data_IF_318596997679
#
_entry.id   IF_318596997679
#
_cell.length_a   1.000
_cell.length_b   1.000
_cell.length_c   1.000
_cell.angle_alpha   90.00
_cell.angle_beta   90.00
_cell.angle_gamma   90.00
#
_symmetry.space_group_name_H-M   'P 1'
#
loop_
_entity.id
_entity.type
_entity.pdbx_description
1 polymer ?
#
# COMPACT_ATOMS: atom_id res chain seq x y z
N UNK A 1 22.43 27.00 14.49
CA UNK A 1 21.47 27.41 13.32
C UNK A 1 20.65 25.73 12.77
N UNK A 2 19.27 25.38 13.51
CA UNK A 2 18.34 24.22 12.43
C UNK A 2 18.08 24.95 11.02
N UNK A 3 18.30 24.05 10.28
CA UNK A 3 17.94 24.89 8.62
C UNK A 3 16.57 23.98 9.44
N UNK A 4 15.90 24.02 9.76
CA UNK A 4 14.09 23.71 9.70
C UNK A 4 13.09 23.72 8.22
N UNK A 5 13.72 25.04 7.49
CA UNK A 5 13.19 24.66 5.89
C UNK A 5 13.91 23.26 5.08
N UNK A 6 14.93 22.82 5.08
CA UNK A 6 15.70 21.33 4.90
C UNK A 6 15.24 20.26 5.42
N UNK A 7 14.78 20.47 6.12
CA UNK A 7 13.98 19.48 7.24
C UNK A 7 12.41 19.21 6.42
N UNK A 8 11.99 20.07 6.54
CA UNK A 8 10.61 20.31 5.58
C UNK A 8 10.72 19.80 4.34
N UNK A 9 11.50 20.66 3.56
CA UNK A 9 11.88 19.97 2.33
C UNK A 9 12.04 17.80 2.08
N UNK A 10 12.39 18.00 2.88
CA UNK A 10 12.95 16.34 2.78
C UNK A 10 11.99 15.42 3.67
N UNK A 11 10.91 16.39 4.24
CA UNK A 11 9.76 15.45 4.81
C UNK A 11 8.76 15.62 3.63
N UNK A 12 8.63 16.63 2.82
CA UNK A 12 7.75 16.47 2.18
C UNK A 12 8.11 15.48 0.76
N UNK A 13 9.05 15.67 0.31
CA UNK A 13 9.31 14.53 -0.99
C UNK A 13 9.54 13.47 0.07
N UNK A 14 9.65 12.99 0.98
CA UNK A 14 9.62 11.66 1.69
C UNK A 14 7.84 11.17 1.46
N UNK A 15 6.98 12.11 2.06
CA UNK A 15 5.58 11.83 2.01
C UNK A 15 5.44 11.53 0.52
N UNK A 16 5.41 12.59 -0.38
CA UNK A 16 5.14 12.48 -1.59
C UNK A 16 5.91 11.12 -2.01
N UNK A 17 7.19 10.35 -1.93
CA UNK A 17 7.16 8.72 -2.55
C UNK A 17 6.72 8.14 -1.80
N UNK A 18 6.21 8.06 -0.43
CA UNK A 18 5.43 7.10 0.39
C UNK A 18 3.97 7.20 -0.48
N UNK A 19 3.41 7.89 -0.66
CA UNK A 19 1.72 8.34 -1.45
C UNK A 19 2.16 7.35 -2.71
N UNK A 20 3.18 7.87 -3.34
CA UNK A 20 3.42 7.08 -4.72
C UNK A 20 3.71 5.54 -4.47
N UNK A 21 4.03 5.02 -3.70
CA UNK A 21 4.54 3.53 -3.43
C UNK A 21 3.10 3.21 -2.71
N UNK A 22 2.81 3.64 -1.74
CA UNK A 22 1.20 3.47 -1.25
C UNK A 22 0.04 3.21 -2.56
N UNK A 23 0.38 4.51 -3.11
CA UNK A 23 -0.74 4.19 -4.86
C UNK A 23 -0.11 3.14 -5.80
N UNK A 24 1.04 2.67 -5.60
CA UNK A 24 0.94 1.77 -6.28
C UNK A 24 1.16 0.42 -6.22
N UNK A 25 1.38 0.23 -4.57
CA UNK A 25 1.10 -0.82 -4.07
C UNK A 25 -0.91 -1.14 -4.12
N UNK A 26 -1.27 -0.21 -4.15
CA UNK A 26 -2.83 -0.41 -4.56
C UNK A 26 -3.70 -0.65 -5.78
N UNK A 27 -3.15 0.23 -6.74
CA UNK A 27 -3.62 0.33 -7.80
C UNK A 27 -2.73 -0.54 -8.92
N UNK A 28 -1.82 -1.49 -8.28
CA UNK A 28 -0.90 -2.06 -9.61
C UNK A 28 -1.16 -3.61 -9.05
N UNK A 29 -1.42 -4.58 -10.51
CA UNK A 29 -1.12 -6.14 -10.43
C UNK A 29 -0.20 -6.70 -9.58
N UNK A 30 0.09 -7.37 -9.09
CA UNK A 30 0.87 -8.25 -8.22
C UNK A 30 0.91 -8.56 -6.77
N UNK A 31 0.12 -8.50 -5.79
CA UNK A 31 0.65 -9.29 -4.78
C UNK A 31 0.59 -10.24 -4.72
N UNK A 32 0.32 -11.17 -5.66
CA UNK A 32 0.00 -12.65 -5.86
C UNK A 32 0.80 -12.86 -7.50
N UNK A 33 1.90 -13.88 -7.51
CA UNK A 33 2.23 -14.27 -8.72
C UNK A 33 1.86 -16.11 -8.15
N UNK A 34 1.37 -16.09 -9.62
CA UNK A 34 0.61 -18.01 -9.52
C UNK A 34 2.19 -18.46 -10.29
N UNK A 35 2.28 -19.78 -9.99
CA UNK A 35 3.01 -20.71 -10.74
C UNK A 35 2.48 -21.37 -11.73
N UNK A 36 2.52 -21.41 -12.89
CA UNK A 36 2.44 -21.92 -14.18
C UNK A 36 2.61 -23.54 -14.26
N UNK A 37 2.08 -23.69 -13.19
CA UNK A 37 2.23 -25.22 -13.24
C UNK A 37 0.40 -25.73 -13.58
N UNK A 38 0.61 -25.87 -14.65
CA UNK A 38 -0.70 -26.39 -15.70
C UNK A 38 -0.84 -27.93 -15.66
N UNK A 39 -1.71 -28.06 -14.62
CA UNK A 39 -2.78 -29.25 -14.20
C UNK A 39 -3.61 -28.61 -15.24
N UNK A 40 -4.26 -29.63 -16.29
CA UNK A 40 -4.76 -29.10 -17.53
C UNK A 40 -5.99 -28.74 -17.22
N UNK A 41 -6.76 -28.40 -16.29
CA UNK A 41 -8.00 -28.23 -16.37
C UNK A 41 -8.85 -26.58 -16.01
N UNK A 42 -7.68 -26.24 -15.39
CA UNK A 42 -7.53 -24.68 -15.02
C UNK A 42 -6.60 -23.62 -14.82
N UNK A 43 -6.62 -22.87 -15.48
CA UNK A 43 -5.76 -21.54 -16.13
C UNK A 43 -5.82 -20.16 -15.25
N UNK A 44 -5.13 -20.23 -14.11
CA UNK A 44 -4.76 -19.22 -13.51
C UNK A 44 -4.41 -17.91 -14.16
N UNK A 45 -4.76 -16.66 -13.47
CA UNK A 45 -3.84 -15.71 -14.17
C UNK A 45 -2.06 -15.22 -13.77
N UNK A 46 -1.79 -14.70 -14.79
CA UNK A 46 -0.23 -14.90 -14.18
C UNK A 46 -0.01 -13.81 -12.90
N UNK A 47 -0.86 -13.05 -12.71
CA UNK A 47 -0.82 -11.96 -11.19
C UNK A 47 -2.14 -11.54 -10.72
N UNK A 48 -2.44 -11.58 -10.07
CA UNK A 48 -3.33 -10.95 -9.35
C UNK A 48 -3.03 -9.90 -8.34
N UNK A 49 -4.07 -8.50 -8.39
CA UNK A 49 -4.01 -7.46 -7.55
C UNK A 49 -5.11 -7.76 -6.15
N UNK A 50 -4.99 -6.53 -5.62
CA UNK A 50 -5.66 -6.98 -4.60
C UNK A 50 -7.11 -6.46 -4.63
N UNK A 51 -7.62 -5.64 -6.17
CA UNK A 51 -9.10 -5.27 -6.40
C UNK A 51 -9.58 -6.28 -7.80
N UNK A 52 -10.52 -6.51 -7.67
CA UNK A 52 -10.89 -7.22 -8.87
C UNK A 52 -11.01 -6.97 -10.36
N UNK A 53 -10.49 -5.54 -10.55
CA UNK A 53 -10.54 -5.12 -12.19
C UNK A 53 -8.99 -4.60 -12.02
N UNK A 54 -7.94 -5.31 -11.05
CA UNK A 54 -6.34 -5.35 -10.87
C UNK A 54 -5.79 -6.73 -11.50
N UNK A 55 -7.11 -7.90 -11.48
CA UNK A 55 -6.48 -8.87 -12.11
C UNK A 55 -5.76 -9.22 -13.26
N UNK A 56 -4.61 -9.46 -13.68
CA UNK A 56 -3.80 -9.46 -15.07
C UNK A 56 -4.11 -10.09 -15.35
N UNK A 57 -5.36 -10.58 -16.37
CA UNK A 57 -6.19 -11.70 -17.68
C UNK A 57 -4.74 -11.93 -18.53
N UNK A 58 -4.02 -13.15 -18.39
CA UNK A 58 -2.87 -13.29 -19.26
C UNK A 58 -3.50 -13.21 -20.51
N UNK A 59 -2.59 -12.27 -21.59
CA UNK A 59 -2.63 -11.96 -22.44
C UNK A 59 -2.41 -13.57 -24.00
N UNK A 60 -2.93 -14.55 -23.24
CA UNK A 60 -2.90 -15.44 -24.50
C UNK A 60 -4.78 -15.54 -24.97
N UNK A 61 -5.30 -14.93 -25.73
CA UNK A 61 -6.03 -14.75 -26.78
C UNK A 61 -7.59 -15.25 -26.24
N UNK A 62 -7.80 -15.13 -25.05
CA UNK A 62 -8.85 -15.77 -24.25
C UNK A 62 -8.62 -15.43 -22.74
N UNK A 63 -9.73 -14.98 -22.33
CA UNK A 63 -9.61 -14.41 -20.83
C UNK A 63 -9.24 -15.55 -19.92
N UNK A 64 -9.20 -15.43 -18.59
CA UNK A 64 -9.88 -16.40 -17.64
C UNK A 64 -10.78 -17.10 -17.84
N UNK A 65 -11.34 -17.23 -19.40
CA UNK A 65 -12.68 -18.08 -19.72
C UNK A 65 -12.06 -19.38 -19.86
N UNK A 66 -11.71 -19.96 -18.50
CA UNK A 66 -11.92 -21.53 -18.48
C UNK A 66 -13.71 -21.98 -18.56
N UNK A 67 -14.07 -21.82 -18.72
CA UNK A 67 -15.30 -22.48 -18.74
C UNK A 67 -16.30 -20.99 -18.28
N UNK A 68 -16.18 -19.75 -18.74
CA UNK A 68 -17.13 -18.85 -18.97
C UNK A 68 -17.44 -17.96 -17.35
N UNK A 69 -16.87 -18.65 -16.45
CA UNK A 69 -17.06 -18.06 -15.18
C UNK A 69 -15.43 -16.79 -14.97
N UNK A 70 -15.80 -15.63 -14.71
CA UNK A 70 -15.05 -14.44 -14.05
C UNK A 70 -14.19 -14.76 -12.85
N UNK A 71 -12.79 -15.73 -13.08
CA UNK A 71 -12.21 -16.18 -11.82
C UNK A 71 -11.90 -14.73 -10.64
N UNK A 72 -11.77 -13.52 -11.17
CA UNK A 72 -11.33 -12.63 -10.65
C UNK A 72 -12.88 -11.83 -9.45
N UNK A 73 -14.06 -12.15 -10.42
CA UNK A 73 -15.39 -11.39 -9.39
C UNK A 73 -15.61 -12.70 -8.72
N UNK A 74 -15.37 -13.82 -8.65
CA UNK A 74 -15.84 -15.04 -7.79
C UNK A 74 -14.92 -15.12 -7.00
N UNK A 75 -13.46 -14.97 -7.27
CA UNK A 75 -12.62 -14.56 -6.37
C UNK A 75 -12.37 -13.29 -5.01
N UNK A 76 -13.27 -12.33 -5.86
CA UNK A 76 -13.30 -10.93 -5.21
C UNK A 76 -14.91 -11.00 -3.87
N UNK A 77 -15.74 -12.14 -4.32
CA UNK A 77 -16.98 -12.64 -3.86
C UNK A 77 -16.49 -13.57 -2.98
N UNK A 78 -15.78 -14.42 -3.04
CA UNK A 78 -15.00 -15.39 -2.00
C UNK A 78 -14.23 -15.16 -1.03
N UNK A 79 -13.56 -13.82 -1.19
CA UNK A 79 -12.29 -12.78 -0.71
C UNK A 79 -12.61 -13.07 1.00
N UNK A 80 -11.66 -13.74 1.66
CA UNK A 80 -12.14 -13.72 3.49
C UNK A 80 -11.82 -12.47 4.11
N UNK A 81 -12.78 -12.36 4.81
CA UNK A 81 -12.82 -10.83 5.97
C UNK A 81 -11.42 -10.24 5.89
N UNK A 82 -9.97 -11.00 6.39
CA UNK A 82 -8.76 -10.07 6.57
C UNK A 82 -8.14 -9.92 5.01
N UNK A 83 -8.57 -10.59 3.79
CA UNK A 83 -8.11 -9.93 2.67
C UNK A 83 -8.85 -8.26 2.34
N UNK A 84 -9.61 -8.37 3.07
CA UNK A 84 -10.57 -6.96 2.64
C UNK A 84 -10.18 -6.16 4.14
N UNK A 85 -9.78 -6.42 4.90
CA UNK A 85 -8.98 -5.86 6.17
C UNK A 85 -7.56 -5.11 5.54
N UNK A 86 -6.71 -5.76 4.54
CA UNK A 86 -5.84 -5.57 4.30
C UNK A 86 -5.99 -3.78 3.24
N UNK A 87 -6.83 -4.82 2.62
CA UNK A 87 -7.29 -3.79 1.53
C UNK A 87 -7.69 -1.91 2.44
N UNK A 88 -8.44 -2.33 2.94
CA UNK A 88 -9.50 -1.00 4.09
C UNK A 88 -8.49 -0.58 4.56
N UNK A 89 -7.45 -1.31 5.29
CA UNK A 89 -5.95 -0.44 6.04
C UNK A 89 -5.66 0.37 4.91
N UNK A 90 -5.55 -0.23 3.98
CA UNK A 90 -4.19 0.42 2.45
C UNK A 90 -5.35 1.80 2.09
N UNK A 91 -6.46 1.64 1.89
CA UNK A 91 -7.27 2.71 1.66
C UNK A 91 -7.41 3.86 2.54
N UNK A 92 -7.10 3.45 4.03
CA UNK A 92 -7.44 4.47 4.94
C UNK A 92 -6.15 5.43 5.02
N UNK A 93 -4.92 4.26 4.66
CA UNK A 93 -3.40 4.68 4.98
C UNK A 93 -3.32 5.95 3.73
N UNK A 94 -3.66 5.37 2.64
CA UNK A 94 -3.62 5.92 1.37
C UNK A 94 -4.48 7.37 1.40
N UNK A 95 -5.67 7.64 2.08
CA UNK A 95 -6.40 8.66 2.25
C UNK A 95 -5.90 10.09 3.46
N UNK A 96 -4.90 8.99 4.38
CA UNK A 96 -4.22 9.95 5.53
C UNK A 96 -3.13 10.54 4.44
N UNK A 97 -2.60 10.37 3.84
CA UNK A 97 -0.97 10.57 3.10
C UNK A 97 -2.01 11.86 2.24
N UNK A 98 -2.66 11.48 1.84
CA UNK A 98 -3.40 12.36 0.84
C UNK A 98 -3.54 13.85 1.28
N UNK A 99 -4.05 13.64 2.38
CA UNK A 99 -4.76 14.94 3.11
C UNK A 99 -2.99 15.25 3.42
N UNK A 100 -2.06 14.47 4.22
CA UNK A 100 -0.92 14.99 5.22
C UNK A 100 -0.30 15.57 4.01
N UNK A 101 0.16 14.93 2.73
CA UNK A 101 0.34 15.84 1.39
C UNK A 101 -0.08 16.98 0.70
N UNK A 102 -1.08 17.27 0.69
CA UNK A 102 -1.89 18.42 0.52
C UNK A 102 -1.84 19.23 1.74
N UNK A 103 -2.06 18.96 2.82
CA UNK A 103 -1.59 19.92 3.86
C UNK A 103 -0.15 20.37 4.10
N UNK A 104 0.95 19.38 3.61
CA UNK A 104 2.15 19.81 3.50
C UNK A 104 2.83 21.02 2.12
N UNK A 105 2.00 20.38 1.68
CA UNK A 105 2.19 21.66 0.15
C UNK A 105 1.62 22.91 0.51
N UNK A 106 0.82 22.75 1.28
CA UNK A 106 -0.40 24.59 1.44
C UNK A 106 0.38 24.91 2.66
N UNK A 107 1.02 24.20 3.48
CA UNK A 107 1.75 24.80 4.61
C UNK A 107 3.60 25.61 4.03
N UNK A 108 3.56 25.10 3.04
CA UNK A 108 5.15 25.57 2.44
C UNK A 108 4.75 26.39 1.19
N UNK A 109 3.97 26.53 0.80
CA UNK A 109 3.62 27.52 -0.25
C UNK A 109 2.81 29.27 0.08
N UNK A 110 1.83 28.35 1.14
CA UNK A 110 1.19 29.38 1.81
C UNK A 110 1.44 29.95 3.12
N UNK A 111 2.87 30.38 2.59
CA UNK A 111 4.27 31.21 4.19
C UNK A 111 3.48 31.87 5.32
N UNK A 112 2.20 32.38 5.21
CA UNK A 112 2.02 32.87 6.37
C UNK A 112 1.41 32.35 7.49
N UNK A 113 0.66 30.99 7.09
CA UNK A 113 0.03 30.26 7.86
C UNK A 113 0.27 29.30 8.73
N UNK A 114 1.79 29.51 9.16
CA UNK A 114 2.62 28.93 9.79
C UNK A 114 2.22 29.04 11.47
N UNK A 115 0.95 28.09 11.65
CA UNK A 115 0.41 27.75 13.20
C UNK A 115 1.47 26.84 13.40
N UNK A 116 2.39 27.52 14.77
CA UNK A 116 3.26 26.05 15.71
C UNK A 116 2.44 24.59 15.83
N UNK A 117 1.15 24.95 16.22
CA UNK A 117 0.42 23.51 16.27
C UNK A 117 0.44 22.54 14.75
N UNK A 118 -0.15 23.27 14.09
CA UNK A 118 -0.68 22.70 12.69
C UNK A 118 0.77 21.60 11.78
N UNK A 119 1.75 22.07 12.18
CA UNK A 119 3.52 21.66 12.11
C UNK A 119 3.82 20.40 12.79
N UNK A 120 2.74 19.94 14.17
CA UNK A 120 3.20 18.95 15.10
C UNK A 120 2.37 17.82 14.83
N UNK A 121 1.35 17.86 13.94
CA UNK A 121 0.02 17.54 13.52
C UNK A 121 0.54 15.88 12.28
N UNK A 122 1.44 16.45 11.58
CA UNK A 122 1.66 16.06 10.12
C UNK A 122 2.71 14.95 10.06
N UNK A 123 3.54 14.99 11.14
CA UNK A 123 4.03 14.08 11.67
C UNK A 123 3.53 12.71 12.20
N UNK A 124 2.75 12.94 13.01
CA UNK A 124 1.77 12.01 13.92
C UNK A 124 0.43 11.32 12.82
N UNK A 125 -0.16 12.51 11.98
CA UNK A 125 -0.48 11.27 11.15
C UNK A 125 0.36 10.28 9.89
N UNK A 126 1.16 10.69 9.63
CA UNK A 126 2.54 10.12 8.59
C UNK A 126 2.62 9.13 9.57
N UNK A 127 3.30 9.08 10.35
CA UNK A 127 3.11 7.90 11.74
C UNK A 127 2.34 7.29 11.34
N UNK A 128 0.78 7.38 11.79
CA UNK A 128 -0.24 6.35 11.91
C UNK A 128 -0.57 5.78 10.44
N UNK A 129 0.16 6.63 9.57
CA UNK A 129 -0.43 5.90 7.95
C UNK A 129 0.33 4.84 7.88
N UNK A 130 1.81 5.26 8.37
CA UNK A 130 2.53 3.96 7.85
C UNK A 130 2.74 3.16 9.55
N UNK A 131 2.09 3.16 10.52
CA UNK A 131 1.40 2.15 11.07
C UNK A 131 0.34 1.14 10.26
N UNK A 132 -0.62 1.57 9.90
CA UNK A 132 -1.60 1.34 9.13
C UNK A 132 -0.97 0.13 7.43
N UNK A 133 -0.08 0.61 7.02
CA UNK A 133 0.55 0.07 6.00
C UNK A 133 1.40 -1.23 6.75
N UNK A 134 2.11 -0.95 7.58
CA UNK A 134 2.94 -1.95 8.51
C UNK A 134 1.99 -3.39 8.61
N UNK A 135 0.89 -2.85 9.58
CA UNK A 135 -0.29 -3.80 9.90
C UNK A 135 -0.84 -4.42 8.64
N UNK A 136 -1.34 -4.05 7.44
CA UNK A 136 -1.51 -4.38 6.46
C UNK A 136 -0.53 -5.50 5.93
N UNK A 137 0.49 -5.20 5.69
CA UNK A 137 1.47 -5.91 5.52
C UNK A 137 1.82 -7.09 6.18
N UNK A 138 1.55 -6.80 7.69
CA UNK A 138 1.85 -8.13 8.66
C UNK A 138 1.01 -8.97 8.60
N UNK A 139 -0.53 -8.19 8.87
CA UNK A 139 -1.63 -9.36 8.40
C UNK A 139 -1.71 -10.18 7.21
N UNK A 140 -0.98 -9.92 5.98
CA UNK A 140 -1.04 -10.37 4.73
C UNK A 140 0.17 -11.62 4.89
N UNK A 141 0.96 -11.28 5.65
CA UNK A 141 1.84 -12.34 5.78
C UNK A 141 1.64 -13.37 6.37
N UNK A 142 1.08 -13.03 7.43
CA UNK A 142 0.81 -14.55 8.41
C UNK A 142 -0.49 -14.82 7.70
N UNK A 143 -1.50 -14.43 7.33
CA UNK A 143 -2.31 -15.24 6.88
C UNK A 143 -2.27 -15.72 5.45
N UNK A 144 -1.35 -16.03 4.99
CA UNK A 144 -1.10 -16.30 3.70
C UNK A 144 -1.21 -18.22 3.80
N UNK A 145 -0.56 -18.30 4.59
CA UNK A 145 -0.63 -19.73 4.98
C UNK A 145 -1.33 -20.36 5.52
N UNK A 146 -2.69 -19.54 6.10
CA UNK A 146 -3.93 -20.38 6.60
C UNK A 146 -5.19 -20.73 5.77
N UNK A 147 -4.90 -22.31 5.11
CA UNK A 147 -5.61 -22.85 4.63
C UNK A 147 -6.67 -22.57 3.81
N UNK A 148 -6.96 -22.28 2.63
CA UNK A 148 -8.32 -22.06 2.12
C UNK A 148 -8.43 -23.30 1.18
N UNK A 149 -9.82 -24.02 0.94
CA UNK A 149 -10.53 -25.35 0.62
C UNK A 149 -9.65 -25.77 -0.42
N UNK A 150 -9.75 -27.00 -0.39
CA UNK A 150 -8.95 -28.61 -0.99
C UNK A 150 -8.77 -28.41 -2.60
N UNK A 151 -9.21 -27.88 -3.21
CA UNK A 151 -9.12 -27.18 -4.30
C UNK A 151 -8.29 -25.74 -4.67
N UNK A 152 -8.51 -24.72 -4.19
CA UNK A 152 -7.55 -23.52 -4.57
C UNK A 152 -7.00 -23.63 -3.20
N UNK A 153 -7.07 -24.31 -2.79
CA UNK A 153 -5.89 -24.12 -1.61
C UNK A 153 -4.58 -24.45 -2.26
N UNK A 154 -4.25 -25.53 -3.08
CA UNK A 154 -3.32 -26.25 -3.95
C UNK A 154 -2.33 -24.94 -4.91
N UNK A 155 -3.41 -24.20 -5.17
CA UNK A 155 -2.58 -23.07 -6.16
C UNK A 155 -2.63 -21.77 -5.40
N UNK A 156 -3.26 -21.89 -3.77
CA UNK A 156 -2.64 -21.13 -3.19
C UNK A 156 -1.67 -21.25 -2.14
N UNK A 157 -1.17 -22.52 -1.96
CA UNK A 157 0.82 -22.89 -1.74
C UNK A 157 1.34 -22.59 -2.70
N UNK A 158 1.25 -22.23 -4.23
CA UNK A 158 2.69 -22.31 -4.84
C UNK A 158 2.01 -21.00 -5.26
N UNK A 159 1.61 -20.14 -4.37
CA UNK A 159 1.78 -18.64 -4.86
C UNK A 159 2.88 -17.90 -4.41
N UNK A 160 3.67 -16.91 -5.21
CA UNK A 160 4.85 -16.21 -4.54
C UNK A 160 4.48 -14.84 -4.45
N UNK A 161 5.06 -13.88 -2.97
CA UNK A 161 5.02 -12.70 -2.40
C UNK A 161 5.11 -12.06 -4.43
N UNK A 162 4.37 -11.12 -4.51
CA UNK A 162 4.55 -10.44 -5.55
C UNK A 162 5.04 -9.26 -5.08
N UNK A 163 5.22 -8.36 -6.25
CA UNK A 163 6.25 -7.10 -6.66
C UNK A 163 5.34 -6.10 -5.27
N UNK A 164 3.71 -6.34 -5.52
CA UNK A 164 2.76 -5.14 -4.38
C UNK A 164 3.12 -4.90 -3.19
N UNK A 165 3.46 -6.23 -2.70
CA UNK A 165 4.27 -6.57 -1.79
C UNK A 165 4.97 -5.66 -0.95
N UNK A 166 6.15 -5.60 -1.56
CA UNK A 166 7.46 -4.86 -1.73
C UNK A 166 7.33 -3.58 -1.71
N UNK A 167 6.51 -3.06 -2.85
CA UNK A 167 6.08 -1.63 -2.89
C UNK A 167 5.60 -1.26 -1.37
N UNK A 168 4.64 -2.06 -1.14
CA UNK A 168 3.89 -1.20 0.86
C UNK A 168 4.95 -1.61 1.83
N UNK A 169 5.97 -2.63 1.48
CA UNK A 169 6.97 -2.15 2.75
C UNK A 169 7.72 -1.15 2.31
N UNK A 170 8.38 -1.12 1.18
CA UNK A 170 9.08 0.30 0.88
C UNK A 170 8.43 1.28 1.30
N UNK A 171 7.09 1.45 0.99
CA UNK A 171 6.03 2.65 1.45
C UNK A 171 6.27 2.71 3.17
N UNK A 172 6.20 1.63 4.15
CA UNK A 172 6.81 1.92 5.29
C UNK A 172 7.50 1.90 5.85
N UNK A 173 9.04 1.63 5.09
CA UNK A 173 10.41 1.93 5.14
C UNK A 173 9.84 3.71 5.36
N UNK A 174 10.24 4.43 3.98
CA UNK A 174 9.39 5.59 3.64
C UNK A 174 9.27 6.53 4.46
N UNK A 175 8.05 5.70 4.82
CA UNK A 175 6.96 6.69 6.18
C UNK A 175 7.54 6.93 7.33
N UNK A 176 8.49 5.71 8.00
CA UNK A 176 9.34 6.07 9.33
C UNK A 176 10.48 7.15 9.33
N UNK A 177 10.66 6.98 7.98
CA UNK A 177 12.09 7.84 7.56
C UNK A 177 11.05 9.73 7.73
N UNK A 178 9.86 9.81 7.02
CA UNK A 178 9.04 10.64 7.19
C UNK A 178 8.96 11.57 8.48
N UNK A 179 8.16 10.27 9.07
CA UNK A 179 8.34 11.00 10.45
C UNK A 179 9.30 10.96 11.50
N UNK A 180 10.56 10.61 10.97
CA UNK A 180 11.73 11.06 12.27
C UNK A 180 11.83 12.74 11.57
N UNK A 181 11.79 12.83 9.76
CA UNK A 181 12.31 13.96 9.24
C UNK A 181 11.44 14.75 9.67
N UNK A 182 10.23 14.98 9.70
CA UNK A 182 8.96 15.71 10.42
C UNK A 182 9.16 16.35 11.87
N UNK A 183 9.39 15.47 12.86
CA UNK A 183 9.76 15.47 14.08
C UNK A 183 11.01 16.27 13.67
N UNK A 184 11.82 16.11 13.46
CA UNK A 184 13.07 17.15 13.59
C UNK A 184 13.14 18.32 13.21
N UNK A 185 12.19 18.48 11.83
CA UNK A 185 11.27 19.85 11.43
C UNK A 185 10.45 20.49 12.53
N UNK A 186 9.75 20.08 13.26
CA UNK A 186 9.31 20.21 14.02
C UNK A 186 9.66 20.92 15.54
N UNK A 187 10.92 20.17 16.04
CA UNK A 187 11.28 20.12 17.06
C UNK A 187 12.73 21.32 16.84
N UNK A 188 13.30 21.89 15.61
CA UNK A 188 13.99 22.94 15.67
C UNK A 188 13.16 24.22 15.22
N UNK A 189 12.05 24.17 15.35
CA UNK A 189 11.20 25.41 15.29
C UNK A 189 10.21 26.24 16.69
N UNK A 190 10.72 24.84 17.54
CA UNK A 190 9.91 25.39 19.17
C UNK A 190 10.93 26.26 19.77
N UNK A 191 12.81 26.31 19.69
CA UNK A 191 13.56 26.80 20.10
C UNK A 191 14.38 27.94 19.96
N UNK A 192 13.01 28.93 19.34
CA UNK A 192 13.50 29.95 18.88
C UNK A 192 12.49 31.29 19.61
#
# INVERSE_FOLDING_TARGET
MCSAKIYRILYIISVFIMFVLTAAALFTPGWRKFNRRSDGTIRFPGSSGLFSFLCASSNDAGGATGGGVDYCKEWFKSSEAWEQAVVICLCVAFAIESVTLVWSIITVVCSPLDTKGASAVLPFLTFLASILVMFAATLYTVKKDTKIGYNIGKAYKQSTIGYSFYLAVNACSVGVIATILGGFAAACRGGG
#
